data_IF_399436477228
#
_entry.id   IF_399436477228
#
_cell.length_a   1.000
_cell.length_b   1.000
_cell.length_c   1.000
_cell.angle_alpha   90.00
_cell.angle_beta   90.00
_cell.angle_gamma   90.00
#
_symmetry.space_group_name_H-M   'P 1'
#
loop_
_entity.id
_entity.type
_entity.pdbx_description
1 polymer ?
#
# COMPACT_ATOMS: atom_id res chain seq x y z
N UNK A 1 -10.42 2.08 19.81
CA UNK A 1 -9.09 2.57 20.05
C UNK A 1 -9.27 1.76 18.99
N UNK A 2 -8.40 2.39 17.41
CA UNK A 2 -8.03 2.04 16.37
C UNK A 2 -6.63 1.05 16.43
N UNK A 3 -6.87 -0.45 15.81
CA UNK A 3 -5.94 -1.43 15.55
C UNK A 3 -5.21 -1.29 14.29
N UNK A 4 -4.00 -1.34 14.50
CA UNK A 4 -3.03 -1.13 12.76
C UNK A 4 -3.68 -2.83 12.73
N UNK A 5 -4.16 -3.62 12.82
CA UNK A 5 -5.16 -4.92 12.01
C UNK A 5 -6.34 -3.88 11.11
N UNK A 6 -7.08 -3.03 11.78
CA UNK A 6 -8.47 -2.49 11.39
C UNK A 6 -7.97 -1.34 10.39
N UNK A 7 -7.08 -0.92 10.45
CA UNK A 7 -5.70 0.30 8.88
C UNK A 7 -5.55 -0.72 8.05
N UNK A 8 -4.63 -2.04 8.36
CA UNK A 8 -4.77 -2.69 7.36
C UNK A 8 -5.77 -3.36 6.57
N UNK A 9 -6.79 -3.50 7.38
CA UNK A 9 -8.23 -4.74 6.70
C UNK A 9 -8.67 -3.30 6.12
N UNK A 10 -8.85 -1.54 6.55
CA UNK A 10 -9.48 -0.45 5.17
C UNK A 10 -8.70 -0.46 4.21
N UNK A 11 -7.42 -0.28 4.53
CA UNK A 11 -6.31 -0.18 3.37
C UNK A 11 -6.67 -1.03 2.57
N UNK A 12 -6.54 -2.45 2.53
CA UNK A 12 -6.99 -3.47 1.54
C UNK A 12 -8.31 -3.66 0.79
N UNK A 13 -9.40 -2.86 1.53
CA UNK A 13 -10.45 -3.17 1.33
C UNK A 13 -10.70 -1.98 -0.19
N UNK A 14 -10.16 -0.39 0.47
CA UNK A 14 -9.98 0.63 -0.52
C UNK A 14 -8.79 -0.06 -1.76
N UNK A 15 -7.91 -0.84 -1.47
CA UNK A 15 -7.27 -1.61 -2.61
C UNK A 15 -8.30 -2.42 -3.46
N UNK A 16 -8.91 -3.16 -2.92
CA UNK A 16 -9.33 -4.51 -4.05
C UNK A 16 -10.50 -4.05 -4.18
N UNK A 17 -11.31 -2.60 -4.36
CA UNK A 17 -11.88 -1.76 -5.49
C UNK A 17 -11.19 -1.53 -6.60
N UNK A 18 -10.16 -1.68 -7.02
CA UNK A 18 -9.22 -1.09 -8.10
C UNK A 18 -9.66 -2.21 -9.39
N UNK A 19 -9.98 -1.54 -10.34
CA UNK A 19 -10.42 -2.95 -11.36
C UNK A 19 -9.06 -3.28 -12.12
N UNK A 20 -9.19 -4.41 -12.33
CA UNK A 20 -8.12 -5.82 -13.29
C UNK A 20 -6.63 -5.62 -12.22
N UNK A 21 -6.97 -5.42 -11.17
CA UNK A 21 -5.32 -5.64 -9.75
C UNK A 21 -6.00 -6.77 -8.93
N UNK A 22 -4.84 -7.52 -8.77
CA UNK A 22 -5.17 -8.28 -7.50
C UNK A 22 -4.65 -7.77 -5.98
N UNK A 23 -4.84 -7.58 -5.10
CA UNK A 23 -4.53 -7.32 -3.96
C UNK A 23 -3.93 -8.30 -3.05
N UNK A 24 -2.35 -8.40 -2.61
CA UNK A 24 -1.90 -9.53 -1.47
C UNK A 24 -1.54 -8.73 -0.97
N UNK A 25 -1.55 -9.17 0.49
CA UNK A 25 -1.14 -8.98 2.10
C UNK A 25 -0.16 -9.49 2.32
N UNK A 26 1.14 -8.93 2.49
CA UNK A 26 2.62 -9.29 3.43
C UNK A 26 3.30 -10.70 2.83
N UNK A 27 2.37 -10.88 1.34
CA UNK A 27 3.02 -11.70 0.42
C UNK A 27 2.81 -11.65 -0.78
N UNK A 28 3.36 -12.48 -1.76
CA UNK A 28 3.23 -12.45 -2.92
C UNK A 28 3.31 -13.77 -3.47
N UNK A 29 1.71 -14.80 -3.95
CA UNK A 29 2.35 -16.37 -4.29
C UNK A 29 3.07 -16.64 -5.70
N UNK A 30 3.85 -17.24 -5.65
CA UNK A 30 5.09 -17.55 -6.29
C UNK A 30 4.47 -17.86 -7.69
N UNK A 31 2.96 -17.67 -8.36
CA UNK A 31 2.43 -18.14 -9.48
C UNK A 31 1.56 -16.89 -9.41
N UNK A 32 1.34 -15.96 -9.94
CA UNK A 32 0.76 -14.69 -10.48
C UNK A 32 -0.08 -15.22 -11.73
N UNK A 33 -1.38 -14.21 -11.48
CA UNK A 33 -1.94 -14.83 -12.50
C UNK A 33 -1.12 -13.73 -14.16
N UNK A 34 -1.41 -14.60 -15.02
CA UNK A 34 -0.90 -14.01 -16.31
C UNK A 34 -1.90 -13.78 -17.47
N UNK A 35 -1.74 -12.95 -18.58
CA UNK A 35 -2.32 -13.12 -19.79
C UNK A 35 -2.58 -14.33 -20.30
N UNK A 36 -3.17 -14.37 -21.55
CA UNK A 36 -2.11 -15.83 -22.45
C UNK A 36 -1.28 -15.93 -23.39
N UNK A 37 -0.36 -14.53 -23.08
CA UNK A 37 0.60 -14.46 -23.77
C UNK A 37 1.64 -14.68 -22.44
N UNK A 38 1.75 -15.19 -21.35
CA UNK A 38 2.71 -15.30 -20.11
C UNK A 38 3.23 -13.83 -19.72
N UNK A 39 2.52 -12.72 -20.01
CA UNK A 39 2.73 -11.48 -19.17
C UNK A 39 1.99 -11.50 -18.18
N UNK A 40 2.12 -11.17 -16.85
CA UNK A 40 1.91 -10.97 -15.20
C UNK A 40 0.81 -9.77 -15.66
N UNK A 41 -0.31 -10.15 -15.06
CA UNK A 41 -1.27 -9.37 -14.87
C UNK A 41 -1.03 -7.86 -13.62
N UNK A 42 -1.52 -6.87 -13.64
CA UNK A 42 -1.37 -5.82 -12.79
C UNK A 42 -1.66 -6.94 -10.91
N UNK A 43 -0.85 -6.56 -10.62
CA UNK A 43 -1.12 -6.21 -8.89
C UNK A 43 -0.76 -5.50 -7.55
N UNK A 44 -1.40 -5.74 -6.51
CA UNK A 44 -1.17 -4.38 -5.60
C UNK A 44 -0.69 -5.53 -4.56
N UNK A 45 0.77 -5.25 -3.88
CA UNK A 45 1.13 -5.93 -2.41
C UNK A 45 1.06 -4.74 -1.45
N UNK A 46 0.08 -5.01 -0.45
CA UNK A 46 -0.06 -4.34 0.66
C UNK A 46 1.08 -5.14 1.98
N UNK A 47 1.99 -4.30 2.05
CA UNK A 47 2.72 -4.52 3.33
C UNK A 47 2.29 -3.51 4.41
N UNK A 48 1.81 -3.69 5.25
CA UNK A 48 1.28 -3.26 6.85
C UNK A 48 2.40 -3.47 7.54
N UNK A 49 2.89 -2.09 8.26
CA UNK A 49 3.60 -2.14 9.28
C UNK A 49 2.88 -3.08 10.38
N UNK A 50 3.82 -3.38 11.25
CA UNK A 50 3.54 -3.92 12.77
C UNK A 50 2.70 -2.78 13.64
N UNK A 51 3.14 -1.55 12.93
CA UNK A 51 2.81 -0.09 13.87
C UNK A 51 3.84 -0.20 15.28
N UNK A 52 4.05 0.73 15.32
CA UNK A 52 4.93 1.53 16.91
C UNK A 52 4.17 2.01 17.35
N UNK A 53 5.12 1.58 18.79
CA UNK A 53 4.17 2.15 20.16
C UNK A 53 4.97 3.50 19.91
N UNK A 54 4.19 4.33 19.79
CA UNK A 54 4.46 5.97 19.74
C UNK A 54 5.87 6.34 21.36
N UNK A 55 6.32 7.13 20.66
CA UNK A 55 7.91 7.46 21.80
C UNK A 55 6.63 8.19 23.26
N UNK A 56 7.41 8.08 24.54
CA UNK A 56 6.88 8.34 25.78
C UNK A 56 6.13 9.68 25.76
N UNK A 57 4.65 9.56 25.71
CA UNK A 57 3.92 10.87 25.49
C UNK A 57 4.49 11.64 27.03
N UNK A 58 4.29 13.52 26.35
CA UNK A 58 3.84 14.33 27.58
C UNK A 58 2.87 13.82 28.18
N UNK A 59 2.82 13.78 29.57
CA UNK A 59 2.02 13.79 30.35
C UNK A 59 0.53 14.48 30.25
N UNK A 60 0.54 15.79 29.43
CA UNK A 60 -0.70 16.35 29.04
C UNK A 60 -1.31 15.69 27.46
N UNK A 61 -0.26 14.68 26.78
CA UNK A 61 -0.97 14.09 25.77
C UNK A 61 -2.20 12.91 26.38
N UNK A 62 -3.01 13.09 25.82
CA UNK A 62 -4.78 13.12 26.34
C UNK A 62 -5.07 11.51 25.33
N UNK A 63 -4.23 11.40 24.32
CA UNK A 63 -4.62 10.35 23.54
C UNK A 63 -3.00 9.30 22.55
N UNK A 64 -2.87 8.48 23.05
CA UNK A 64 -1.57 7.38 22.74
C UNK A 64 -2.29 7.28 21.22
N UNK A 65 -1.31 8.24 20.03
CA UNK A 65 -1.51 7.69 18.68
C UNK A 65 -0.56 6.88 17.91
N UNK A 66 -1.75 5.77 17.81
CA UNK A 66 -0.74 4.34 16.58
C UNK A 66 -0.32 5.19 15.73
N UNK A 67 1.42 5.08 15.65
CA UNK A 67 2.01 5.27 14.24
C UNK A 67 1.73 4.15 13.50
N UNK A 68 1.04 4.03 12.73
CA UNK A 68 1.15 2.93 11.55
C UNK A 68 1.20 3.61 10.34
N UNK A 69 1.95 2.50 9.65
CA UNK A 69 2.36 2.79 7.97
C UNK A 69 2.34 1.55 7.40
N UNK A 70 2.56 1.67 5.99
CA UNK A 70 2.64 0.54 5.38
C UNK A 70 3.03 1.26 3.62
N UNK A 71 3.69 0.38 3.00
CA UNK A 71 4.13 -0.19 1.78
C UNK A 71 3.23 -0.24 0.70
N UNK A 72 2.79 0.01 -0.11
CA UNK A 72 2.13 -0.61 -1.57
C UNK A 72 2.52 -0.81 -2.39
N UNK A 73 3.35 -1.72 -2.69
CA UNK A 73 3.73 -2.03 -4.00
C UNK A 73 2.98 -2.59 -5.29
N UNK A 74 3.26 -1.62 -6.57
CA UNK A 74 2.20 -2.13 -7.52
C UNK A 74 3.02 -2.68 -8.36
N UNK A 75 2.78 -3.62 -9.09
CA UNK A 75 3.70 -4.22 -9.71
C UNK A 75 3.02 -4.94 -11.35
N UNK A 76 3.77 -4.94 -12.42
CA UNK A 76 2.75 -5.38 -13.76
C UNK A 76 3.68 -5.37 -14.99
N UNK A 77 3.28 -5.36 -15.71
CA UNK A 77 4.31 -5.98 -17.82
C UNK A 77 4.66 -5.12 -17.50
N UNK A 78 4.25 -3.80 -17.67
CA UNK A 78 4.74 -2.29 -18.35
C UNK A 78 4.90 -1.10 -17.22
N UNK A 79 6.35 -0.35 -17.27
CA UNK A 79 6.09 0.63 -16.41
C UNK A 79 4.57 1.75 -16.60
N UNK A 80 3.96 1.88 -18.02
CA UNK A 80 3.11 2.53 -17.90
C UNK A 80 1.69 2.17 -16.86
N UNK A 81 1.81 0.86 -17.12
CA UNK A 81 0.80 0.28 -16.23
C UNK A 81 1.27 0.44 -14.70
N UNK A 82 2.53 0.45 -14.40
CA UNK A 82 1.88 0.42 -13.14
C UNK A 82 2.00 1.67 -12.62
N UNK A 83 2.91 3.17 -13.22
CA UNK A 83 2.29 4.30 -13.70
C UNK A 83 1.02 4.60 -13.25
N UNK A 84 0.07 3.87 -14.22
CA UNK A 84 -1.67 4.38 -13.94
C UNK A 84 -1.97 3.71 -13.13
N UNK A 85 -1.34 2.52 -12.39
CA UNK A 85 -2.40 2.19 -11.10
C UNK A 85 -1.57 2.31 -10.15
N UNK A 86 -0.48 3.14 -9.85
CA UNK A 86 0.07 3.55 -8.83
C UNK A 86 -0.46 5.45 -8.70
N UNK A 87 -0.79 5.87 -9.84
CA UNK A 87 -1.92 7.37 -9.61
C UNK A 87 -3.13 6.59 -9.16
N UNK A 88 -3.72 5.76 -9.54
CA UNK A 88 -5.24 5.12 -8.91
C UNK A 88 -5.22 4.41 -7.51
N UNK A 89 -4.26 3.95 -7.05
CA UNK A 89 -3.83 3.56 -5.56
C UNK A 89 -3.61 5.16 -4.73
N UNK A 90 -2.79 5.68 -5.28
CA UNK A 90 -2.52 7.23 -4.58
C UNK A 90 -4.03 7.62 -4.72
N UNK A 91 -4.64 7.94 -5.39
CA UNK A 91 -6.27 8.34 -5.10
C UNK A 91 -7.27 7.71 -4.57
N UNK A 92 -7.36 6.45 -4.36
CA UNK A 92 -7.76 5.70 -3.36
C UNK A 92 -7.50 5.80 -1.73
N UNK A 93 -5.86 6.28 -1.66
CA UNK A 93 -5.66 6.10 -0.53
C UNK A 93 -5.50 8.02 0.28
N UNK A 94 -4.65 8.41 -0.59
CA UNK A 94 -3.96 9.54 -0.22
C UNK A 94 -4.91 10.72 0.18
N UNK A 95 -5.18 11.18 1.32
CA UNK A 95 -6.49 12.13 2.01
C UNK A 95 -7.50 11.34 2.07
N UNK A 96 -7.36 10.10 1.93
CA UNK A 96 -9.07 9.55 2.09
C UNK A 96 -8.94 9.04 4.02
N UNK A 97 -10.09 8.87 4.83
CA UNK A 97 -10.30 9.00 5.80
C UNK A 97 -10.66 7.20 6.20
N UNK A 98 -9.70 6.69 7.15
CA UNK A 98 -9.50 5.40 8.02
C UNK A 98 -10.51 5.41 9.28
N UNK A 99 -10.06 4.55 9.80
CA UNK A 99 -10.78 3.75 10.76
C UNK A 99 -10.12 5.26 12.22
N UNK A 100 -11.31 4.98 12.98
CA UNK A 100 -11.15 5.88 14.04
C UNK A 100 -10.07 7.17 13.92
N UNK A 101 -10.63 8.26 12.95
CA UNK A 101 -10.13 9.32 12.60
C UNK A 101 -8.97 9.57 12.36
N UNK A 102 -8.65 9.00 11.67
CA UNK A 102 -7.60 8.65 10.77
C UNK A 102 -7.56 9.17 9.65
N UNK A 103 -6.14 10.04 8.79
CA UNK A 103 -6.34 10.20 7.36
C UNK A 103 -4.69 9.51 6.62
N UNK A 104 -5.66 8.59 5.56
CA UNK A 104 -3.65 8.05 5.76
C UNK A 104 -3.18 9.39 4.28
N UNK A 105 -1.92 9.40 4.23
CA UNK A 105 -1.17 10.16 3.51
C UNK A 105 -0.07 9.68 2.95
N UNK A 106 0.22 10.04 1.94
CA UNK A 106 1.19 9.40 1.15
C UNK A 106 2.97 10.21 1.87
N UNK A 107 4.07 9.11 1.71
CA UNK A 107 4.98 9.62 2.09
C UNK A 107 5.76 9.74 0.92
N UNK A 108 6.72 10.69 0.67
CA UNK A 108 7.29 10.85 -0.50
C UNK A 108 8.57 9.81 -0.50
N UNK A 109 9.15 8.95 -0.64
CA UNK A 109 10.43 7.87 -0.41
C UNK A 109 11.42 8.07 -1.96
N UNK A 110 11.09 8.75 -2.52
CA UNK A 110 12.01 9.10 -3.52
C UNK A 110 12.01 7.58 -4.69
N UNK A 111 11.14 6.82 -4.23
CA UNK A 111 11.16 5.58 -5.57
C UNK A 111 10.67 5.77 -6.97
N UNK A 112 11.37 5.37 -7.66
CA UNK A 112 11.45 5.18 -9.44
C UNK A 112 10.84 3.79 -9.57
N UNK A 113 10.02 3.22 -10.59
CA UNK A 113 9.92 2.18 -11.20
C UNK A 113 11.45 1.25 -11.32
N UNK A 114 11.15 -0.02 -10.94
CA UNK A 114 12.32 -0.80 -11.29
C UNK A 114 11.88 -1.59 -11.93
N UNK A 115 12.66 -2.55 -12.22
CA UNK A 115 12.59 -4.37 -12.90
C UNK A 115 12.87 -5.13 -12.13
N UNK A 116 11.97 -5.95 -12.57
CA UNK A 116 12.47 -7.02 -11.57
C UNK A 116 12.99 -8.27 -12.81
N UNK A 117 14.38 -8.37 -12.37
CA UNK A 117 14.54 -9.53 -13.58
C UNK A 117 14.59 -10.95 -13.85
N UNK A 118 13.96 -11.14 -12.70
CA UNK A 118 14.15 -12.78 -11.36
C UNK A 118 12.80 -13.38 -12.11
N UNK A 119 11.83 -12.70 -12.49
CA UNK A 119 10.64 -13.37 -13.51
C UNK A 119 10.81 -13.40 -15.05
N UNK A 120 10.23 -14.16 -15.61
CA UNK A 120 10.21 -14.35 -17.07
C UNK A 120 8.67 -14.61 -17.80
N UNK A 121 8.09 -13.40 -18.46
CA UNK A 121 8.70 -11.91 -18.39
C UNK A 121 8.93 -11.05 -17.34
N UNK A 122 9.76 -10.12 -17.48
CA UNK A 122 10.48 -9.28 -16.47
C UNK A 122 9.25 -8.46 -16.15
N UNK A 123 9.45 -8.30 -14.55
CA UNK A 123 8.07 -7.78 -14.44
C UNK A 123 8.50 -5.74 -14.03
N UNK A 124 7.69 -5.06 -13.99
CA UNK A 124 8.26 -3.79 -13.44
C UNK A 124 7.26 -3.31 -12.06
N UNK A 125 8.21 -2.51 -10.83
CA UNK A 125 7.22 -2.43 -10.01
C UNK A 125 7.34 -1.10 -9.65
N UNK A 126 6.66 -0.68 -8.50
CA UNK A 126 6.56 0.88 -7.56
C UNK A 126 6.17 -0.10 -5.86
N UNK A 127 7.28 1.18 -5.38
CA UNK A 127 7.01 0.60 -3.50
C UNK A 127 6.36 2.10 -3.64
N UNK A 128 5.46 2.49 -2.86
CA UNK A 128 4.98 3.49 -2.41
C UNK A 128 4.55 3.56 -0.85
N UNK A 129 4.79 4.79 0.02
CA UNK A 129 4.67 4.66 1.52
C UNK A 129 3.51 5.89 1.68
N UNK A 130 2.74 5.01 2.44
CA UNK A 130 1.13 5.60 3.21
C UNK A 130 1.75 5.72 4.55
N UNK A 131 0.99 6.68 5.02
CA UNK A 131 1.32 6.56 7.04
C UNK A 131 -0.29 7.30 7.32
N UNK A 132 -0.78 6.58 8.42
CA UNK A 132 -2.07 7.11 8.67
C UNK A 132 -1.88 8.03 10.00
N UNK A 133 -2.42 9.15 9.86
CA UNK A 133 -2.31 10.32 10.92
C UNK A 133 -3.31 11.13 11.69
N UNK A 134 -3.66 10.97 12.58
CA UNK A 134 -4.59 10.75 13.52
C UNK A 134 -4.99 12.81 13.38
N UNK A 135 -6.41 12.48 13.06
CA UNK A 135 -6.57 13.81 12.96
C UNK A 135 -7.78 14.48 14.43
N UNK A 136 -7.23 14.91 15.20
CA UNK A 136 -7.78 15.20 16.47
C UNK A 136 -8.67 16.74 16.05
#
# INVERSE_FOLDING_TARGET
>A
MTTGSALTADVRDKLTGIPHTTVYVGSVPKTVPTTGEGRIKPYIVLWPDAGDEPAEAPLDMTAPGISWGCIVTVAAHTAMEVLTTAATVRARLHRQDGPGGTTYVQVPNGAKVGEDPDETPPRQFLPMEFRALTTH
#
